data_IF_627756893227
#
_entry.id   IF_627756893227
#
_cell.length_a   1.000
_cell.length_b   1.000
_cell.length_c   1.000
_cell.angle_alpha   90.00
_cell.angle_beta   90.00
_cell.angle_gamma   90.00
#
_symmetry.space_group_name_H-M   'P 1'
#
loop_
_entity.id
_entity.type
_entity.pdbx_description
1 polymer ?
#
# COMPACT_ATOMS: atom_id res chain seq x y z
N UNK A 1 15.04 -14.35 -19.11
CA UNK A 1 13.93 -13.39 -19.08
C UNK A 1 14.22 -12.43 -17.77
N UNK A 2 14.57 -11.11 -18.63
CA UNK A 2 14.52 -10.26 -17.09
C UNK A 2 12.95 -9.54 -16.86
N UNK A 3 12.27 -9.68 -15.50
CA UNK A 3 11.34 -8.91 -15.01
C UNK A 3 11.18 -7.71 -15.65
N UNK A 4 10.81 -7.16 -16.93
CA UNK A 4 10.27 -5.91 -16.69
C UNK A 4 9.45 -5.23 -15.87
N UNK A 5 9.54 -4.40 -14.69
CA UNK A 5 9.32 -3.76 -13.57
C UNK A 5 9.62 -4.35 -12.30
N UNK A 6 10.60 -5.18 -12.44
CA UNK A 6 10.94 -5.67 -10.87
C UNK A 6 11.83 -4.49 -10.20
N UNK A 7 12.33 -3.43 -10.40
CA UNK A 7 12.51 -2.40 -9.33
C UNK A 7 11.13 -1.71 -9.15
N UNK A 8 10.24 -1.28 -9.85
CA UNK A 8 9.42 -0.59 -9.90
C UNK A 8 8.27 -1.49 -8.91
N UNK A 9 8.21 -2.62 -9.07
CA UNK A 9 7.37 -3.71 -8.03
C UNK A 9 8.02 -3.36 -6.57
N UNK A 10 9.40 -4.03 -6.81
CA UNK A 10 9.80 -3.65 -5.17
C UNK A 10 9.76 -2.48 -4.08
N UNK A 11 9.98 -1.21 -5.00
CA UNK A 11 9.62 -0.10 -4.58
C UNK A 11 8.12 0.10 -4.35
N UNK A 12 7.25 -0.29 -5.15
CA UNK A 12 5.86 0.02 -4.55
C UNK A 12 5.50 -0.53 -3.72
N UNK A 13 6.22 -1.66 -3.64
CA UNK A 13 5.65 -3.13 -2.30
C UNK A 13 6.45 -2.46 -1.03
N UNK A 14 7.76 -1.87 -1.04
CA UNK A 14 8.37 -1.28 -0.23
C UNK A 14 7.36 -0.19 0.55
N UNK A 15 7.24 1.03 -0.13
CA UNK A 15 6.09 1.92 -0.22
C UNK A 15 4.62 1.85 0.87
N UNK A 16 4.18 0.79 0.56
CA UNK A 16 2.89 0.15 0.95
C UNK A 16 2.96 -0.61 2.41
N UNK A 17 4.21 -1.42 2.40
CA UNK A 17 4.96 -1.89 3.83
C UNK A 17 5.24 -0.91 4.82
N UNK A 18 6.38 -0.23 4.46
CA UNK A 18 6.79 1.02 5.57
C UNK A 18 5.22 1.54 5.80
N UNK A 19 4.35 2.14 5.26
CA UNK A 19 3.36 2.92 5.44
C UNK A 19 1.99 2.00 6.85
N UNK A 20 2.44 0.66 6.13
CA UNK A 20 1.53 -0.38 7.01
C UNK A 20 2.13 -0.46 8.12
N UNK A 21 3.45 -0.63 8.30
CA UNK A 21 4.36 -0.88 9.16
C UNK A 21 4.29 0.90 10.23
N UNK A 22 4.70 1.79 9.92
CA UNK A 22 3.95 3.15 10.55
C UNK A 22 2.17 2.94 11.68
N UNK A 23 1.81 2.71 10.82
CA UNK A 23 0.25 2.82 11.08
C UNK A 23 -0.30 1.35 11.90
N UNK A 24 0.26 0.12 12.13
CA UNK A 24 0.18 -0.87 12.51
C UNK A 24 0.12 -0.69 14.34
N UNK A 25 -1.12 -1.21 14.62
CA UNK A 25 -2.01 -1.94 14.43
C UNK A 25 -3.50 -1.06 13.69
N UNK A 26 -3.16 -0.23 13.23
CA UNK A 26 -4.53 0.58 12.46
C UNK A 26 -4.55 0.43 11.36
N UNK A 27 -5.77 -0.38 10.47
CA UNK A 27 -6.10 -0.15 9.13
C UNK A 27 -5.59 1.16 8.69
N UNK A 28 -5.21 1.16 7.69
CA UNK A 28 -5.31 2.35 6.64
C UNK A 28 -5.66 2.69 5.29
N UNK A 29 -6.13 3.36 4.56
CA UNK A 29 -6.65 3.71 2.96
C UNK A 29 -5.03 3.78 2.27
N UNK A 30 -5.04 2.80 1.30
CA UNK A 30 -4.32 2.89 0.29
C UNK A 30 -4.12 3.11 -1.11
N UNK A 31 -3.70 4.24 -1.44
CA UNK A 31 -3.31 4.45 -2.75
C UNK A 31 -1.99 5.59 -3.50
N UNK A 32 -1.99 5.48 -4.71
CA UNK A 32 -0.66 6.12 -4.67
C UNK A 32 -0.14 7.36 -4.81
N UNK A 33 -1.25 8.14 -4.30
CA UNK A 33 -0.77 9.53 -4.11
C UNK A 33 -0.80 9.70 -2.35
N UNK A 34 -0.99 8.75 -1.59
CA UNK A 34 -0.79 8.43 -0.04
C UNK A 34 0.01 8.22 0.00
N UNK A 35 1.38 7.18 -1.18
CA UNK A 35 2.08 6.31 -0.74
C UNK A 35 3.62 7.33 -1.41
N UNK A 36 3.24 8.51 -2.25
CA UNK A 36 4.00 9.33 -2.60
C UNK A 36 4.45 9.08 -3.67
N UNK A 37 3.94 8.09 -4.76
CA UNK A 37 4.03 7.19 -5.82
C UNK A 37 3.45 8.05 -6.98
N UNK A 38 2.37 8.98 -6.77
CA UNK A 38 1.93 9.68 -7.64
C UNK A 38 1.86 11.56 -7.42
N UNK A 39 1.89 12.05 -8.19
CA UNK A 39 1.39 13.39 -8.31
C UNK A 39 0.96 14.03 -7.69
N UNK A 40 -0.14 13.65 -8.22
CA UNK A 40 -1.81 13.93 -7.76
C UNK A 40 -2.87 12.81 -7.62
N UNK A 41 -4.02 13.37 -8.08
CA UNK A 41 -5.46 12.58 -8.07
C UNK A 41 -5.32 11.86 -9.58
N UNK A 42 -6.10 10.27 -9.33
CA UNK A 42 -5.81 9.40 -9.92
C UNK A 42 -7.42 10.47 -11.55
N UNK A 43 -7.81 11.02 -11.03
CA UNK A 43 -9.11 12.03 -11.79
C UNK A 43 -9.35 13.27 -11.34
N UNK A 44 -9.29 13.73 -12.48
CA UNK A 44 -10.19 15.19 -12.26
C UNK A 44 -11.28 15.67 -13.23
N UNK A 45 -11.81 16.49 -12.30
CA UNK A 45 -13.30 17.02 -12.74
C UNK A 45 -13.00 17.68 -13.87
N UNK A 46 -13.32 17.21 -14.76
CA UNK A 46 -13.46 17.99 -16.52
C UNK A 46 -15.48 18.52 -16.81
N UNK A 47 -15.80 19.58 -16.89
CA UNK A 47 -17.06 19.81 -17.14
C UNK A 47 -18.44 18.51 -16.27
N UNK A 48 -18.21 18.59 -15.01
CA UNK A 48 -19.12 17.53 -13.96
C UNK A 48 -18.55 16.05 -14.59
N UNK A 49 -17.52 15.85 -15.03
CA UNK A 49 -16.96 14.41 -15.52
C UNK A 49 -16.06 13.94 -14.67
N UNK A 50 -15.48 12.51 -14.46
CA UNK A 50 -14.29 12.45 -13.45
C UNK A 50 -13.57 11.82 -15.23
N UNK A 51 -12.63 12.16 -15.30
CA UNK A 51 -11.27 11.66 -16.26
C UNK A 51 -10.22 11.42 -15.86
N UNK A 52 -9.55 10.37 -16.12
CA UNK A 52 -8.72 9.85 -15.99
C UNK A 52 -7.05 11.02 -15.83
N UNK A 53 -6.14 10.88 -15.11
CA UNK A 53 -4.61 11.79 -15.39
C UNK A 53 -3.95 10.97 -15.74
N UNK A 54 -2.61 11.86 -16.16
CA UNK A 54 -1.73 10.84 -16.44
C UNK A 54 -0.94 10.64 -15.23
N UNK A 55 -1.42 10.28 -14.09
CA UNK A 55 -1.12 9.73 -12.89
C UNK A 55 -1.95 8.15 -12.83
N UNK A 56 -2.97 7.68 -13.72
CA UNK A 56 -4.07 6.89 -13.40
C UNK A 56 -2.62 5.27 -13.63
N UNK A 57 -1.81 4.70 -14.06
CA UNK A 57 -1.08 4.29 -14.05
C UNK A 57 -0.31 3.67 -12.98
N UNK A 58 -0.06 4.87 -12.62
CA UNK A 58 0.30 4.34 -11.14
C UNK A 58 -0.52 3.54 -10.12
N UNK A 59 -1.81 4.86 -9.78
CA UNK A 59 -2.81 3.69 -9.87
C UNK A 59 -2.90 2.92 -9.50
N UNK A 60 -3.36 2.09 -10.75
CA UNK A 60 -3.07 1.04 -11.35
C UNK A 60 -2.32 0.09 -10.94
N UNK A 61 -1.25 0.34 -10.80
CA UNK A 61 0.32 -0.31 -10.67
C UNK A 61 0.27 -0.97 -9.23
N UNK A 62 -0.27 -0.03 -7.94
CA UNK A 62 -0.38 0.25 -7.13
C UNK A 62 -1.37 -0.57 -6.70
N UNK A 63 -2.30 -0.66 -7.12
CA UNK A 63 -3.70 -1.44 -6.61
C UNK A 63 -3.34 -3.04 -6.68
N UNK A 64 -2.46 -3.47 -7.81
CA UNK A 64 -2.11 -4.74 -8.75
C UNK A 64 -1.22 -5.33 -7.35
N UNK A 65 -0.58 -4.20 -7.44
CA UNK A 65 0.71 -4.74 -6.24
C UNK A 65 0.01 -5.34 -4.43
N UNK A 66 -1.10 -4.59 -4.25
CA UNK A 66 -2.02 -5.01 -3.58
C UNK A 66 -2.54 -6.30 -3.41
N UNK A 67 -3.64 -5.98 -4.02
CA UNK A 67 -4.02 -7.61 -4.87
C UNK A 67 -2.96 -9.10 -4.97
N UNK A 68 -2.09 -8.63 -5.24
CA UNK A 68 -0.98 -9.62 -5.18
C UNK A 68 -0.59 -9.88 -3.92
N UNK A 69 -0.18 -9.05 -2.68
CA UNK A 69 0.50 -9.10 -1.65
C UNK A 69 -0.96 -9.80 -0.78
N UNK A 70 -2.16 -9.45 -0.97
CA UNK A 70 -3.26 -9.48 -0.58
C UNK A 70 -3.17 -11.53 -0.67
N UNK A 71 -3.57 -11.62 -2.23
CA UNK A 71 -3.27 -13.12 -2.72
C UNK A 71 -2.28 -14.25 -1.87
N UNK A 72 -1.35 -13.51 -1.38
CA UNK A 72 0.03 -14.14 -0.53
C UNK A 72 0.15 -13.84 0.61
N UNK A 73 -1.46 -13.35 1.16
CA UNK A 73 -1.23 -13.56 2.47
C UNK A 73 -0.91 -12.69 3.28
N UNK A 74 -0.11 -11.29 3.13
CA UNK A 74 0.72 -10.47 3.51
C UNK A 74 0.06 -9.05 4.37
N UNK A 75 -0.95 -9.15 3.83
CA UNK A 75 -1.71 -7.64 3.82
C UNK A 75 -3.79 -9.05 4.04
N UNK A 76 -4.34 -7.80 4.19
CA UNK A 76 -6.01 -8.14 4.04
C UNK A 76 -6.51 -6.44 3.80
N UNK A 77 -7.27 -6.33 3.31
CA UNK A 77 -8.22 -4.97 3.39
C UNK A 77 -9.48 -5.43 3.28
N UNK A 78 -10.48 -4.57 3.01
CA UNK A 78 -11.53 -4.63 3.30
C UNK A 78 -12.24 -4.60 1.91
N UNK A 79 -11.87 -3.64 0.75
CA UNK A 79 -12.13 -3.21 -0.16
C UNK A 79 -10.91 -2.82 -1.29
N UNK A 80 -11.16 -3.47 -2.30
CA UNK A 80 -10.22 -2.92 -3.33
C UNK A 80 -11.19 -2.17 -4.39
N UNK A 81 -10.74 -1.21 -4.64
CA UNK A 81 -11.26 -0.51 -6.11
C UNK A 81 -10.09 -0.48 -7.29
N UNK A 82 -10.56 -0.04 -8.27
CA UNK A 82 -9.01 0.42 -9.17
C UNK A 82 -8.51 1.51 -9.13
N UNK A 83 -8.56 2.07 -8.30
CA UNK A 83 -7.87 3.41 -7.63
C UNK A 83 -7.30 3.44 -6.02
N UNK A 84 -7.42 2.33 -5.08
CA UNK A 84 -7.90 2.58 -3.94
C UNK A 84 -7.78 1.40 -3.30
N UNK A 85 -7.51 0.77 -2.14
CA UNK A 85 -7.84 -0.02 -1.10
C UNK A 85 -7.97 0.51 0.23
N UNK A 86 -8.91 -0.14 1.11
CA UNK A 86 -9.68 0.37 1.52
C UNK A 86 -9.70 -0.61 2.91
N UNK A 87 -9.56 -0.11 4.54
CA UNK A 87 -8.87 -0.37 5.73
C UNK A 87 -7.91 -1.47 5.49
N UNK A 88 -6.65 -1.34 4.71
CA UNK A 88 -5.56 -2.11 4.69
C UNK A 88 -4.41 -2.24 5.79
N UNK A 89 -4.45 -3.64 6.10
CA UNK A 89 -3.68 -3.73 7.48
C UNK A 89 -2.81 -5.67 7.19
N UNK A 90 -1.54 -5.81 7.84
CA UNK A 90 -1.12 -6.56 7.22
C UNK A 90 -1.19 -7.86 8.26
N UNK A 91 -0.78 -8.76 7.83
CA UNK A 91 -1.09 -10.03 8.40
C UNK A 91 0.04 -10.68 9.55
N UNK A 92 0.01 -11.16 10.25
CA UNK A 92 1.11 -12.27 10.87
C UNK A 92 2.49 -12.53 10.18
N UNK A 93 2.24 -13.07 8.38
CA UNK A 93 2.95 -13.33 7.63
C UNK A 93 3.66 -12.18 6.91
N UNK A 94 2.44 -10.99 6.59
CA UNK A 94 3.42 -9.55 6.56
C UNK A 94 4.42 -9.10 7.50
N UNK A 95 3.87 -8.89 9.11
CA UNK A 95 5.06 -8.88 10.19
C UNK A 95 5.84 -9.36 10.13
N UNK A 96 6.24 -10.88 10.05
CA UNK A 96 7.31 -11.70 9.71
C UNK A 96 7.99 -11.29 8.80
N UNK A 97 7.67 -10.78 7.63
CA UNK A 97 8.62 -10.56 6.57
C UNK A 97 9.16 -9.13 6.57
N UNK A 98 8.63 -8.17 7.40
CA UNK A 98 9.56 -7.18 7.78
C UNK A 98 10.57 -6.93 8.59
N UNK A 99 10.35 -8.12 9.43
CA UNK A 99 11.50 -8.42 10.64
C UNK A 99 11.78 -7.60 11.53
N UNK A 100 11.20 -6.40 11.72
CA UNK A 100 10.83 -5.46 12.53
C UNK A 100 9.41 -5.47 12.98
N UNK A 101 9.80 -5.31 14.69
CA UNK A 101 8.30 -5.74 15.46
C UNK A 101 7.68 -4.28 15.31
N UNK A 102 6.66 -4.47 14.85
CA UNK A 102 5.67 -2.98 14.84
C UNK A 102 6.09 -2.49 16.02
N UNK A 103 5.93 -0.75 16.13
CA UNK A 103 6.14 -0.30 17.75
C UNK A 103 5.41 -0.80 18.29
N UNK A 104 4.06 -0.54 17.73
CA UNK A 104 2.60 -1.09 18.58
C UNK A 104 2.92 -2.45 19.80
N UNK A 105 3.74 -3.52 18.93
CA UNK A 105 4.44 -4.83 19.59
C UNK A 105 5.73 -4.55 20.71
N UNK A 106 6.20 -3.48 20.63
CA UNK A 106 7.53 -3.09 21.40
C UNK A 106 6.67 -3.00 23.10
N UNK A 107 6.54 -4.42 23.34
CA UNK A 107 5.92 -4.16 24.84
C UNK A 107 7.02 -3.00 25.74
N UNK A 108 6.44 -1.97 26.30
CA UNK A 108 7.03 -0.80 27.26
C UNK A 108 8.44 -1.64 28.05
N UNK A 109 9.59 -1.94 27.02
CA UNK A 109 10.76 -1.94 28.58
C UNK A 109 10.47 -0.78 29.45
N UNK A 110 9.80 -0.87 30.34
CA UNK A 110 10.13 -0.20 31.90
C UNK A 110 10.65 -0.75 32.51
N UNK A 111 12.12 -0.51 32.36
CA UNK A 111 13.49 -0.48 32.81
C UNK A 111 12.54 -0.24 34.22
N UNK A 112 12.21 -0.99 35.32
CA UNK A 112 12.08 -0.87 36.36
C UNK A 112 13.66 -0.42 37.11
#
# INVERSE_FOLDING_TARGET
MELINKNRFNETVTHIFEALSIAFPLPIDIDAETLGLASGPAYKVVNYSQVPTDEMDAYLFVIACVEWLESSDYLRSTKIYPTSAENVVLTEKGIDLLGAKPMSLLRGNYVG
#
